data_IF_144694551431
#
_entry.id   IF_144694551431
#
_cell.length_a   1.000
_cell.length_b   1.000
_cell.length_c   1.000
_cell.angle_alpha   90.00
_cell.angle_beta   90.00
_cell.angle_gamma   90.00
#
_symmetry.space_group_name_H-M   'P 1'
#
loop_
_entity.id
_entity.type
_entity.pdbx_description
1 polymer ?
#
# COMPACT_ATOMS: atom_id res chain seq x y z
N UNK A 1 21.10 18.11 24.67
CA UNK A 1 19.67 18.29 23.63
C UNK A 1 19.52 19.46 22.20
N UNK A 2 19.53 18.54 21.07
CA UNK A 2 19.32 18.92 19.74
C UNK A 2 18.29 20.24 19.60
N UNK A 3 19.03 21.46 19.12
CA UNK A 3 17.93 22.62 18.80
C UNK A 3 17.44 21.99 17.60
N UNK A 4 15.82 22.42 17.18
CA UNK A 4 15.80 21.95 16.15
C UNK A 4 14.96 22.98 15.47
N UNK A 5 15.87 22.94 14.32
CA UNK A 5 15.73 24.11 13.30
C UNK A 5 14.39 24.07 12.65
N UNK A 6 13.65 24.82 13.24
CA UNK A 6 12.01 25.24 12.49
C UNK A 6 12.19 25.59 11.11
N UNK A 7 13.32 26.36 10.15
CA UNK A 7 13.14 26.48 9.33
C UNK A 7 13.47 25.35 8.28
N UNK A 8 13.75 23.99 8.24
CA UNK A 8 13.98 23.34 7.45
C UNK A 8 12.32 22.08 7.35
N UNK A 9 12.51 21.36 6.01
CA UNK A 9 11.53 21.06 5.58
C UNK A 9 11.51 19.50 6.62
N UNK A 10 10.56 19.14 7.25
CA UNK A 10 9.89 18.16 8.03
C UNK A 10 10.96 16.98 7.16
N UNK A 11 12.15 16.54 8.33
CA UNK A 11 12.01 14.89 8.02
C UNK A 11 10.68 13.66 7.96
N UNK A 12 10.50 12.79 7.22
CA UNK A 12 9.68 12.02 7.25
C UNK A 12 10.00 10.75 8.03
N UNK A 13 9.17 10.35 8.73
CA UNK A 13 9.26 8.86 9.61
C UNK A 13 8.55 8.01 9.00
N UNK A 14 8.85 6.65 7.97
CA UNK A 14 8.12 5.49 7.86
C UNK A 14 8.41 4.73 8.74
N UNK A 15 7.40 4.43 9.77
CA UNK A 15 7.63 3.30 10.50
C UNK A 15 7.09 1.86 9.59
N UNK A 16 7.71 1.29 9.15
CA UNK A 16 7.44 -0.11 8.59
C UNK A 16 6.92 -1.04 9.59
N UNK A 17 5.70 -1.16 9.70
CA UNK A 17 4.96 -2.18 10.26
C UNK A 17 5.00 -3.81 9.85
N UNK A 18 5.43 -4.85 10.02
CA UNK A 18 5.79 -6.26 9.29
C UNK A 18 4.41 -6.55 8.77
N UNK A 19 4.36 -7.00 7.57
CA UNK A 19 3.43 -7.77 6.88
C UNK A 19 2.44 -6.42 6.34
N UNK A 20 2.33 -5.07 6.23
CA UNK A 20 1.58 -3.77 6.24
C UNK A 20 1.66 -3.48 5.08
N UNK A 21 2.02 -4.48 3.74
CA UNK A 21 2.58 -4.03 2.35
C UNK A 21 3.68 -2.44 2.36
N UNK A 22 4.31 -2.38 3.31
CA UNK A 22 5.23 -1.81 3.58
C UNK A 22 6.30 -1.95 2.31
N UNK A 23 7.06 -3.10 2.01
CA UNK A 23 8.40 -3.66 0.97
C UNK A 23 7.79 -2.43 -0.33
N UNK A 24 6.36 -3.00 -0.62
CA UNK A 24 5.63 -1.71 -1.74
C UNK A 24 5.91 -0.43 -1.42
N UNK A 25 5.27 0.16 -0.22
CA UNK A 25 5.82 1.48 -0.10
C UNK A 25 7.06 1.97 -0.12
N UNK A 26 7.85 1.07 0.71
CA UNK A 26 9.20 1.55 0.48
C UNK A 26 9.83 1.86 -1.18
N UNK A 27 9.60 0.53 -1.82
CA UNK A 27 9.99 0.87 -3.59
C UNK A 27 9.08 2.11 -4.04
N UNK A 28 8.01 2.73 -3.64
CA UNK A 28 7.53 3.38 -4.26
C UNK A 28 8.07 4.93 -3.69
N UNK A 29 8.36 5.26 -1.89
CA UNK A 29 9.34 6.35 -1.56
C UNK A 29 10.89 6.22 -2.37
N UNK A 30 11.11 5.20 -2.05
CA UNK A 30 12.77 5.10 -3.40
C UNK A 30 12.63 6.15 -4.57
N UNK A 31 11.63 6.02 -5.27
CA UNK A 31 11.54 6.90 -6.98
C UNK A 31 10.88 8.43 -6.09
N UNK A 32 10.75 8.82 -4.90
CA UNK A 32 9.87 10.20 -4.57
C UNK A 32 11.16 10.97 -4.01
N UNK A 33 12.27 10.18 -3.54
CA UNK A 33 13.32 10.78 -2.93
C UNK A 33 14.50 10.41 -3.51
N UNK A 34 15.70 11.39 -2.94
CA UNK A 34 17.16 11.09 -3.51
C UNK A 34 17.78 9.78 -2.83
N UNK A 35 18.26 8.59 -3.20
CA UNK A 35 18.55 7.89 -2.62
C UNK A 35 19.57 7.96 -1.53
N UNK A 36 20.72 9.03 -1.45
CA UNK A 36 21.08 9.50 0.00
C UNK A 36 20.53 9.89 0.73
N UNK A 37 19.50 10.60 0.08
CA UNK A 37 18.04 11.45 1.15
C UNK A 37 17.65 10.75 2.21
N UNK A 38 17.72 9.53 1.84
CA UNK A 38 16.78 7.99 2.49
C UNK A 38 17.64 7.18 3.51
N UNK A 39 17.61 7.45 4.44
CA UNK A 39 18.01 6.44 5.21
C UNK A 39 17.35 5.28 5.89
N UNK A 40 17.80 3.97 5.61
CA UNK A 40 17.11 2.84 6.01
C UNK A 40 17.31 2.18 6.79
N UNK A 41 16.52 1.82 8.23
CA UNK A 41 17.36 1.18 9.62
C UNK A 41 16.92 -0.08 8.94
N UNK A 42 18.25 -1.28 9.18
CA UNK A 42 17.78 -2.81 9.11
C UNK A 42 17.87 -3.36 10.01
N UNK A 43 17.19 -3.94 10.53
CA UNK A 43 16.93 -5.10 11.98
C UNK A 43 15.61 -4.92 12.61
N UNK A 44 15.58 -5.23 13.82
CA UNK A 44 14.71 -5.32 14.86
C UNK A 44 14.70 -4.66 16.09
N UNK A 45 14.22 -3.28 16.34
CA UNK A 45 14.65 -2.23 17.28
C UNK A 45 13.21 -2.08 18.09
N UNK A 46 13.19 -1.99 19.05
CA UNK A 46 11.80 -1.68 20.26
C UNK A 46 12.07 -0.60 21.24
N UNK A 47 13.27 0.16 20.98
CA UNK A 47 13.27 1.43 22.10
C UNK A 47 14.40 2.40 20.97
N UNK A 48 13.59 3.69 20.82
CA UNK A 48 14.02 4.88 19.83
C UNK A 48 15.63 4.79 20.26
N UNK A 49 15.80 4.98 21.56
CA UNK A 49 17.08 5.22 21.97
C UNK A 49 18.19 4.16 21.10
N UNK A 50 17.82 2.74 21.08
CA UNK A 50 18.92 2.21 20.62
C UNK A 50 19.36 2.67 19.18
N UNK A 51 18.14 3.42 18.54
CA UNK A 51 18.60 4.31 17.35
C UNK A 51 19.69 4.82 17.46
N UNK A 52 20.12 6.01 18.07
CA UNK A 52 20.64 7.21 18.31
C UNK A 52 22.24 6.77 17.54
N UNK A 53 23.23 5.82 17.42
CA UNK A 53 24.34 5.31 16.86
C UNK A 53 24.04 5.55 15.19
N UNK A 54 22.20 5.02 14.62
CA UNK A 54 21.96 5.01 13.73
C UNK A 54 21.86 6.41 12.80
N UNK A 55 21.08 6.94 13.78
CA UNK A 55 20.35 8.28 13.46
C UNK A 55 21.34 9.55 13.55
N UNK A 56 22.83 9.20 14.24
CA UNK A 56 23.69 10.02 14.14
C UNK A 56 24.59 10.19 12.99
N UNK A 57 23.95 8.99 11.94
CA UNK A 57 24.38 9.34 10.47
C UNK A 57 23.57 9.85 9.51
N UNK A 58 22.13 10.32 10.11
CA UNK A 58 21.48 10.74 9.23
C UNK A 58 22.03 12.52 8.85
N UNK A 59 22.70 12.40 7.55
CA UNK A 59 22.66 13.78 7.52
C UNK A 59 22.18 14.82 7.33
N UNK A 60 22.44 15.84 8.14
CA UNK A 60 22.29 17.12 9.00
C UNK A 60 21.19 17.82 8.07
N UNK A 61 22.03 17.87 7.04
CA UNK A 61 21.77 18.38 5.39
C UNK A 61 20.38 18.08 4.22
N UNK A 62 21.00 16.65 4.08
CA UNK A 62 20.68 15.77 3.55
C UNK A 62 19.24 14.99 3.66
N UNK A 63 19.17 14.80 4.67
CA UNK A 63 18.70 13.51 4.59
C UNK A 63 16.97 13.74 5.19
N UNK A 64 16.00 13.17 4.24
CA UNK A 64 14.52 13.91 3.37
C UNK A 64 13.79 12.67 4.48
N UNK A 65 14.21 11.36 4.54
CA UNK A 65 13.61 9.71 4.98
C UNK A 65 14.38 9.36 5.78
N UNK A 66 13.61 8.64 7.13
CA UNK A 66 14.16 7.53 7.83
C UNK A 66 13.13 6.63 7.94
N UNK A 67 13.46 5.25 7.39
CA UNK A 67 13.02 4.51 7.25
C UNK A 67 13.21 2.89 8.02
N UNK A 68 11.86 1.91 8.22
CA UNK A 68 12.36 0.77 9.19
C UNK A 68 11.65 0.61 9.65
N UNK A 69 11.45 -0.63 10.35
CA UNK A 69 10.75 -1.78 11.56
C UNK A 69 11.35 -0.74 12.93
N UNK A 70 11.36 0.54 13.17
CA UNK A 70 11.64 1.44 14.17
C UNK A 70 10.26 1.40 14.29
N UNK A 71 10.75 1.88 16.17
CA UNK A 71 9.88 2.21 17.28
C UNK A 71 9.23 3.50 17.26
N UNK A 72 8.27 4.41 17.78
CA UNK A 72 7.89 5.69 17.79
C UNK A 72 8.93 6.11 18.85
N UNK A 73 9.10 7.74 18.66
CA UNK A 73 9.91 8.29 19.69
C UNK A 73 11.30 8.85 18.79
N UNK A 74 11.56 8.00 17.58
CA UNK A 74 12.75 8.22 17.00
C UNK A 74 12.67 10.06 16.12
N UNK A 75 11.86 10.52 16.16
CA UNK A 75 11.86 12.15 16.12
C UNK A 75 12.33 12.81 17.41
N UNK A 76 12.60 12.46 18.05
CA UNK A 76 13.74 12.75 19.21
C UNK A 76 15.00 13.00 18.98
N UNK A 77 15.35 12.04 18.22
CA UNK A 77 16.67 12.00 18.15
C UNK A 77 16.92 12.50 16.33
N UNK A 78 16.54 13.00 15.35
CA UNK A 78 16.21 13.77 14.82
C UNK A 78 16.79 15.42 14.66
N UNK A 79 17.97 15.83 14.11
CA UNK A 79 18.17 17.36 14.19
C UNK A 79 16.95 18.29 13.50
N UNK A 80 16.12 17.79 13.02
CA UNK A 80 14.90 18.31 12.25
C UNK A 80 14.09 17.91 12.95
N UNK A 81 12.34 18.60 12.70
CA UNK A 81 11.45 18.23 12.93
C UNK A 81 10.83 17.11 11.94
N UNK A 82 10.70 15.76 12.87
CA UNK A 82 10.04 14.74 11.87
C UNK A 82 8.75 14.54 11.91
N UNK A 83 8.34 13.83 11.02
CA UNK A 83 6.69 13.71 10.79
C UNK A 83 6.42 12.40 10.67
N UNK A 84 5.80 11.57 11.17
CA UNK A 84 5.17 10.15 10.54
C UNK A 84 4.41 10.19 9.78
N UNK A 85 4.43 8.65 8.90
CA UNK A 85 3.65 7.86 8.58
C UNK A 85 3.41 6.74 8.42
N UNK A 86 2.89 5.66 8.22
CA UNK A 86 2.92 4.23 8.55
C UNK A 86 2.05 3.42 7.78
N UNK A 87 1.56 2.20 7.49
CA UNK A 87 0.73 1.24 7.06
C UNK A 87 -0.02 0.53 8.40
N UNK A 88 -1.12 0.43 8.52
CA UNK A 88 -1.39 -1.01 9.56
C UNK A 88 -2.55 -1.46 8.83
N UNK A 89 -2.73 -2.56 8.87
CA UNK A 89 -3.20 -4.19 8.43
C UNK A 89 -4.10 -4.68 9.49
N UNK A 90 -5.28 -5.37 8.98
CA UNK A 90 -6.05 -5.89 10.33
C UNK A 90 -5.30 -7.04 10.54
N UNK A 91 -5.27 -7.15 12.00
CA UNK A 91 -4.32 -7.52 12.89
C UNK A 91 -4.04 -9.31 12.56
N UNK A 92 -5.11 -9.66 12.50
CA UNK A 92 -5.87 -11.69 12.12
C UNK A 92 -4.55 -11.53 10.49
N UNK A 93 -4.96 -10.94 9.83
CA UNK A 93 -4.31 -10.96 8.60
C UNK A 93 -3.29 -10.73 8.50
N UNK A 94 -2.56 -9.92 9.36
CA UNK A 94 -0.91 -9.43 9.38
C UNK A 94 -0.33 -10.96 9.84
N UNK A 95 -0.95 -11.41 10.81
CA UNK A 95 -0.44 -12.91 11.79
C UNK A 95 -0.24 -13.44 10.96
N UNK A 96 -1.51 -13.94 10.13
CA UNK A 96 -0.90 -15.35 9.18
C UNK A 96 -0.31 -14.70 8.02
N UNK A 97 -0.31 -13.71 7.27
CA UNK A 97 0.53 -13.17 6.36
C UNK A 97 2.05 -13.35 6.80
N UNK A 98 2.76 -13.37 8.30
CA UNK A 98 3.77 -12.98 8.98
C UNK A 98 4.45 -14.36 9.18
N UNK A 99 3.45 -15.36 9.56
CA UNK A 99 3.33 -16.79 9.79
C UNK A 99 4.09 -17.64 8.12
N UNK A 100 3.14 -17.06 7.59
CA UNK A 100 3.50 -17.48 6.04
C UNK A 100 4.86 -17.09 5.10
N UNK A 101 5.23 -15.82 5.69
CA UNK A 101 6.30 -14.92 4.63
C UNK A 101 7.66 -15.70 5.96
N UNK A 102 7.49 -16.02 7.33
CA UNK A 102 8.67 -16.92 7.78
C UNK A 102 8.70 -18.29 7.67
N UNK A 103 7.88 -18.75 7.16
CA UNK A 103 8.17 -20.40 6.25
C UNK A 103 8.79 -20.01 4.93
N UNK A 104 7.98 -19.01 4.29
CA UNK A 104 9.15 -18.83 3.05
C UNK A 104 10.27 -18.45 2.81
N UNK A 105 10.59 -17.64 4.00
CA UNK A 105 12.17 -17.15 4.12
C UNK A 105 12.95 -18.21 5.20
N UNK A 106 11.99 -19.48 5.36
CA UNK A 106 12.78 -20.78 5.75
C UNK A 106 13.91 -19.97 7.06
N UNK A 107 12.67 -18.76 8.18
CA UNK A 107 13.59 -18.61 9.11
C UNK A 107 13.54 -20.14 10.17
N UNK A 108 14.74 -19.68 10.59
CA UNK A 108 15.43 -21.28 11.50
C UNK A 108 14.09 -21.06 12.88
N UNK A 109 13.57 -20.28 13.38
CA UNK A 109 12.84 -20.57 14.41
C UNK A 109 11.47 -20.95 14.40
N UNK A 110 10.68 -21.07 12.89
CA UNK A 110 9.45 -21.36 12.43
C UNK A 110 9.58 -23.18 12.01
N UNK A 111 10.75 -24.05 12.26
CA UNK A 111 10.96 -25.03 11.59
C UNK A 111 11.67 -25.54 13.11
N UNK A 112 11.00 -26.82 13.10
CA UNK A 112 11.67 -27.96 14.31
C UNK A 112 11.99 -28.91 13.28
N UNK A 113 13.69 -29.17 13.22
CA UNK A 113 14.27 -29.72 12.52
C UNK A 113 13.98 -28.92 10.65
N UNK A 114 13.48 -30.17 9.65
CA UNK A 114 13.21 -29.67 8.67
C UNK A 114 11.57 -29.48 8.31
N UNK A 115 10.85 -29.80 9.68
CA UNK A 115 9.37 -30.09 9.36
C UNK A 115 9.14 -28.34 9.91
N UNK A 116 8.09 -27.53 9.32
CA UNK A 116 7.79 -26.61 9.46
C UNK A 116 6.84 -26.68 11.06
N UNK A 117 6.92 -25.35 11.80
CA UNK A 117 6.14 -25.37 13.16
C UNK A 117 4.36 -25.18 12.05
N UNK A 118 3.50 -25.74 12.88
CA UNK A 118 1.93 -25.27 12.73
C UNK A 118 2.27 -24.16 13.33
N UNK A 119 0.32 -23.39 12.53
CA UNK A 119 0.35 -21.60 13.17
C UNK A 119 0.07 -22.11 14.65
N UNK A 120 -0.31 -22.52 15.40
CA UNK A 120 -0.71 -23.09 16.64
C UNK A 120 0.80 -22.37 17.35
N UNK A 121 1.28 -23.71 16.97
CA UNK A 121 3.09 -23.61 17.70
C UNK A 121 3.44 -22.43 17.46
N UNK A 122 3.34 -21.75 15.95
CA UNK A 122 4.11 -20.46 15.91
C UNK A 122 3.72 -19.21 16.59
N UNK A 123 2.31 -19.04 17.53
CA UNK A 123 1.58 -18.46 18.05
C UNK A 123 2.19 -18.71 19.60
N UNK A 124 1.87 -20.06 19.85
CA UNK A 124 2.54 -19.77 21.10
C UNK A 124 3.47 -20.56 21.73
N UNK A 125 4.70 -20.88 20.83
CA UNK A 125 5.70 -21.16 21.54
C UNK A 125 6.93 -20.20 21.46
N UNK A 126 6.66 -18.96 20.61
CA UNK A 126 8.00 -18.79 20.17
C UNK A 126 7.88 -17.28 20.47
N UNK A 127 6.83 -17.10 21.37
CA UNK A 127 7.00 -15.46 22.05
C UNK A 127 7.45 -14.72 21.23
N UNK A 128 7.23 -14.17 19.86
CA UNK A 128 7.79 -13.39 19.31
C UNK A 128 7.30 -11.74 19.59
N UNK A 129 7.67 -11.01 20.10
CA UNK A 129 7.12 -9.49 20.21
C UNK A 129 5.86 -9.20 18.81
N UNK A 130 6.56 -10.07 17.77
CA UNK A 130 5.78 -9.39 16.73
C UNK A 130 3.99 -10.52 16.92
N UNK A 131 4.07 -10.74 17.62
CA UNK A 131 2.65 -12.04 17.36
C UNK A 131 1.91 -11.72 18.85
N UNK A 132 2.14 -10.63 19.45
CA UNK A 132 1.60 -10.06 20.70
C UNK A 132 1.37 -8.85 20.81
N UNK A 133 0.70 -8.00 20.07
CA UNK A 133 0.22 -6.45 19.82
C UNK A 133 1.12 -5.70 18.93
N UNK A 134 1.99 -6.61 18.08
CA UNK A 134 2.83 -5.79 17.37
C UNK A 134 3.11 -4.65 16.75
N UNK A 135 1.72 -4.03 16.46
CA UNK A 135 1.27 -2.91 15.92
C UNK A 135 1.75 -1.55 17.10
N UNK A 136 0.62 -1.79 18.05
CA UNK A 136 0.28 -1.43 19.57
C UNK A 136 1.92 -1.18 20.07
N UNK A 137 2.90 -2.02 20.25
CA UNK A 137 4.04 -1.79 20.62
C UNK A 137 5.07 -0.73 19.95
N UNK A 138 4.65 -1.57 18.62
CA UNK A 138 5.64 -0.23 17.80
C UNK A 138 5.24 1.16 17.90
N UNK A 139 3.94 1.47 17.57
CA UNK A 139 3.73 2.64 18.03
C UNK A 139 3.62 3.75 19.00
N UNK A 140 3.38 2.97 20.00
CA UNK A 140 3.48 3.33 21.22
C UNK A 140 5.00 3.50 21.71
N UNK A 141 5.57 3.09 21.00
CA UNK A 141 7.55 3.32 21.52
C UNK A 141 7.75 2.64 22.54
N UNK A 142 6.96 1.90 23.33
CA UNK A 142 6.97 1.07 24.39
C UNK A 142 7.42 -0.38 24.34
N UNK A 143 8.51 -1.26 24.87
CA UNK A 143 8.99 -2.14 25.00
C UNK A 143 8.76 -3.46 26.52
N UNK A 144 7.46 -3.76 26.64
CA UNK A 144 7.40 -4.50 27.62
C UNK A 144 7.83 -6.20 27.35
N UNK A 145 7.75 -6.79 27.70
CA UNK A 145 8.14 -8.42 27.91
C UNK A 145 7.06 -8.94 27.01
N UNK A 146 7.07 -10.15 26.18
CA UNK A 146 5.86 -10.61 25.62
C UNK A 146 4.46 -11.04 26.30
N UNK A 147 3.23 -10.67 26.28
CA UNK A 147 1.96 -10.89 27.24
C UNK A 147 1.85 -9.76 27.84
N UNK A 148 2.97 -9.04 28.34
CA UNK A 148 2.70 -7.69 29.23
C UNK A 148 2.26 -6.31 28.31
N UNK A 149 1.63 -6.31 27.33
CA UNK A 149 0.85 -5.14 26.95
C UNK A 149 0.03 -4.63 27.10
N UNK A 150 -0.36 -3.17 28.01
CA UNK A 150 -1.18 -2.87 29.03
C UNK A 150 -2.40 -1.96 27.76
N UNK A 151 -2.98 -1.51 28.70
CA UNK A 151 -4.27 -0.45 27.57
C UNK A 151 -3.68 0.47 27.93
N UNK A 152 -2.69 1.12 28.76
CA UNK A 152 -2.14 2.92 28.44
C UNK A 152 -1.32 2.94 27.39
N UNK A 153 -0.68 1.49 27.00
CA UNK A 153 0.51 1.80 25.80
C UNK A 153 -0.66 1.66 24.19
N UNK A 154 -2.17 1.13 24.41
CA UNK A 154 -2.99 1.28 23.63
C UNK A 154 -3.41 3.28 23.42
N UNK A 155 -3.19 3.41 24.80
CA UNK A 155 -3.80 4.83 24.88
C UNK A 155 -2.41 5.88 23.97
N UNK A 156 -1.71 5.18 23.93
CA UNK A 156 -0.38 6.49 23.86
C UNK A 156 -0.23 5.67 22.41
N UNK A 157 -0.03 4.70 21.75
CA UNK A 157 -0.58 4.40 20.37
C UNK A 157 -2.23 5.25 19.68
N UNK A 158 -2.92 5.39 20.10
CA UNK A 158 -4.20 5.62 19.41
C UNK A 158 -3.42 7.40 19.37
N UNK A 159 -2.84 8.15 20.73
CA UNK A 159 -2.89 9.65 20.93
C UNK A 159 -1.33 9.84 19.69
N UNK A 160 -0.41 8.84 19.80
CA UNK A 160 0.43 9.09 19.21
C UNK A 160 -0.05 9.03 17.21
N UNK A 161 -0.74 7.90 16.82
CA UNK A 161 -1.43 8.63 15.54
C UNK A 161 -1.84 9.45 15.26
N UNK A 162 -3.18 9.85 16.09
CA UNK A 162 -4.42 11.55 15.97
C UNK A 162 -2.70 12.29 15.90
N UNK A 163 -1.83 12.43 16.49
CA UNK A 163 -1.04 13.69 16.78
C UNK A 163 -0.07 14.12 16.01
N UNK A 164 0.77 12.68 15.59
CA UNK A 164 2.35 12.95 15.25
C UNK A 164 1.92 11.85 13.62
N UNK A 165 1.25 11.84 13.22
CA UNK A 165 1.50 10.78 12.04
C UNK A 165 0.62 12.49 10.81
N UNK A 166 1.49 12.52 9.73
CA UNK A 166 0.91 13.31 8.75
C UNK A 166 -0.22 11.77 7.78
N UNK A 167 -0.19 10.43 7.67
CA UNK A 167 -1.01 9.64 7.56
C UNK A 167 -0.49 8.29 7.86
N UNK A 168 -1.78 7.98 8.46
CA UNK A 168 -2.40 6.21 8.73
C UNK A 168 -2.71 5.83 7.80
N UNK A 169 -2.25 5.44 6.60
CA UNK A 169 -3.02 4.34 5.63
C UNK A 169 -3.36 2.63 6.00
N UNK A 170 -4.04 2.11 5.49
CA UNK A 170 -4.77 1.28 5.37
C UNK A 170 -4.36 0.18 4.15
N UNK A 171 -3.84 -1.12 4.89
CA UNK A 171 -2.89 -2.45 3.71
C UNK A 171 -4.39 -2.43 2.64
N UNK A 172 -5.61 -2.69 3.24
CA UNK A 172 -6.78 -2.90 2.82
C UNK A 172 -7.78 -2.15 1.31
N UNK A 173 -7.04 -0.58 2.35
CA UNK A 173 -7.18 0.13 1.15
C UNK A 173 -6.06 1.28 0.67
N UNK A 174 -5.21 0.02 0.01
CA UNK A 174 -3.46 0.29 -0.14
C UNK A 174 -3.92 2.00 -1.25
N UNK A 175 -4.42 1.41 -2.17
CA UNK A 175 -4.30 2.68 -3.40
C UNK A 175 -4.70 3.85 -2.83
N UNK A 176 -6.21 4.20 -1.84
CA UNK A 176 -6.58 5.13 -1.19
C UNK A 176 -5.42 5.62 -0.77
N UNK A 177 -4.41 4.86 0.19
CA UNK A 177 -3.74 5.33 1.48
C UNK A 177 -2.11 5.90 0.82
N UNK A 178 -1.85 5.31 -0.52
CA UNK A 178 -1.06 5.76 -1.43
C UNK A 178 -1.39 7.13 -2.32
N UNK A 179 -2.70 7.35 -2.87
CA UNK A 179 -2.98 9.09 -3.06
C UNK A 179 -3.06 9.75 -1.83
N UNK A 180 -3.39 9.34 -0.14
CA UNK A 180 -3.29 10.40 0.57
C UNK A 180 -1.88 10.48 0.53
N UNK A 181 -1.33 9.34 0.94
CA UNK A 181 0.31 10.06 0.74
C UNK A 181 0.41 10.91 -0.02
N UNK A 182 0.61 10.46 -1.25
CA UNK A 182 0.73 11.54 -2.68
C UNK A 182 0.74 12.89 -2.31
N UNK A 183 -0.90 12.99 -2.26
CA UNK A 183 -1.28 14.33 -1.85
C UNK A 183 -0.72 15.21 -0.68
N UNK A 184 -0.61 14.44 0.54
CA UNK A 184 0.33 14.80 1.33
C UNK A 184 1.67 15.29 1.79
N UNK A 185 2.18 14.41 0.99
CA UNK A 185 3.99 14.40 0.58
C UNK A 185 4.35 15.05 -1.01
N UNK A 186 2.98 15.55 -1.39
CA UNK A 186 3.64 15.86 -2.85
C UNK A 186 4.29 15.17 -4.00
N UNK A 187 4.01 13.63 -3.58
CA UNK A 187 4.35 12.79 -4.01
C UNK A 187 4.55 12.34 -5.71
N UNK A 188 4.72 12.15 -6.64
CA UNK A 188 5.13 11.84 -8.06
C UNK A 188 4.96 10.63 -8.51
N UNK A 189 4.57 9.74 -9.66
CA UNK A 189 5.17 8.35 -10.04
C UNK A 189 4.48 7.37 -9.00
N UNK A 190 3.36 7.53 -8.52
CA UNK A 190 2.39 6.15 -7.59
C UNK A 190 2.23 4.72 -8.42
N UNK A 191 2.75 4.92 -9.50
CA UNK A 191 1.87 3.36 -10.20
C UNK A 191 3.12 2.12 -9.66
N UNK A 192 2.40 1.27 -9.30
CA UNK A 192 3.03 0.04 -8.58
C UNK A 192 2.90 -1.38 -9.01
N UNK A 193 3.34 -2.09 -8.41
CA UNK A 193 2.79 -3.78 -8.49
C UNK A 193 3.05 -4.09 -7.20
N UNK A 194 2.50 -4.78 -6.50
CA UNK A 194 2.49 -5.42 -5.17
C UNK A 194 3.66 -6.56 -5.27
N UNK A 195 4.66 -6.27 -4.03
CA UNK A 195 5.94 -7.01 -3.90
C UNK A 195 5.09 -7.81 -2.53
N UNK A 196 6.01 -9.25 -2.82
CA UNK A 196 5.73 -9.78 -1.23
C UNK A 196 4.32 -10.03 -0.98
N UNK A 197 3.08 -10.61 -1.68
CA UNK A 197 1.76 -11.06 -1.93
C UNK A 197 2.24 -12.30 -1.70
N UNK A 198 1.20 -13.03 -0.60
CA UNK A 198 1.62 -14.46 0.10
C UNK A 198 0.42 -15.16 -0.88
N UNK A 199 1.25 -16.27 -1.97
CA UNK A 199 0.42 -16.65 -2.65
C UNK A 199 -0.80 -17.35 -2.50
N UNK A 200 -1.69 -17.68 -1.40
CA UNK A 200 -2.50 -18.16 -0.51
C UNK A 200 -3.59 -17.56 -0.21
N UNK A 201 -4.17 -16.56 -0.57
CA UNK A 201 -5.49 -16.10 -0.32
C UNK A 201 -6.49 -16.74 -0.03
N UNK A 202 -6.21 -18.21 -0.21
CA UNK A 202 -7.46 -19.39 -0.56
C UNK A 202 -7.67 -20.03 0.80
N UNK A 203 -6.38 -20.60 1.69
CA UNK A 203 -6.31 -20.93 2.66
C UNK A 203 -6.56 -20.13 3.60
N UNK A 204 -7.40 -18.91 3.54
CA UNK A 204 -8.04 -18.35 5.21
C UNK A 204 -9.31 -18.88 5.07
N UNK A 205 -9.89 -19.34 4.54
CA UNK A 205 -10.67 -20.24 4.58
C UNK A 205 -11.11 -21.66 4.96
N UNK A 206 -9.18 -21.93 5.28
CA UNK A 206 -9.10 -23.53 6.06
C UNK A 206 -8.85 -23.13 7.41
N UNK A 207 -8.28 -21.76 7.96
CA UNK A 207 -7.90 -21.50 9.52
C UNK A 207 -8.96 -22.02 10.48
N UNK A 208 -8.82 -22.71 11.56
CA UNK A 208 -10.36 -22.68 12.44
C UNK A 208 -10.63 -21.63 13.07
N UNK A 209 -11.96 -21.59 13.56
CA UNK A 209 -12.17 -20.71 15.01
C UNK A 209 -10.86 -20.52 15.84
N UNK A 210 -10.88 -22.10 16.58
CA UNK A 210 -9.78 -21.94 17.55
C UNK A 210 -8.77 -20.97 17.43
N UNK A 211 -8.04 -20.85 16.26
CA UNK A 211 -6.85 -20.23 16.31
C UNK A 211 -6.97 -19.04 15.66
N UNK A 212 -8.18 -18.74 15.01
CA UNK A 212 -8.53 -17.21 15.00
C UNK A 212 -8.67 -16.56 16.28
N UNK A 213 -9.60 -17.26 16.97
CA UNK A 213 -9.56 -16.87 19.15
C UNK A 213 -8.35 -16.88 19.47
N UNK A 214 -7.73 -17.27 18.91
CA UNK A 214 -6.18 -17.33 20.00
C UNK A 214 -5.35 -16.06 19.09
N UNK A 215 -5.35 -16.05 17.88
CA UNK A 215 -4.90 -14.94 16.97
C UNK A 215 -5.14 -13.37 17.90
N UNK A 216 -6.75 -13.08 18.08
CA UNK A 216 -7.27 -12.05 18.42
C UNK A 216 -7.21 -12.37 19.84
N UNK A 217 -7.32 -12.97 21.11
CA UNK A 217 -6.31 -12.54 22.34
C UNK A 217 -5.41 -12.08 22.13
N UNK A 218 -3.75 -12.83 21.84
CA UNK A 218 -2.75 -12.28 21.30
C UNK A 218 -2.87 -10.61 20.69
N UNK A 219 -3.68 -10.27 20.16
CA UNK A 219 -3.86 -8.89 19.46
C UNK A 219 -5.00 -8.28 19.44
N UNK A 220 -5.73 -8.30 21.11
CA UNK A 220 -6.74 -7.28 21.34
C UNK A 220 -6.27 -5.78 21.17
N UNK A 221 -5.57 -5.61 21.54
CA UNK A 221 -5.17 -4.02 21.47
C UNK A 221 -4.85 -3.65 20.14
N UNK A 222 -4.05 -4.43 19.55
CA UNK A 222 -3.75 -4.40 18.27
C UNK A 222 -5.39 -4.47 17.16
N UNK A 223 -6.22 -4.94 17.44
CA UNK A 223 -7.46 -4.88 16.55
C UNK A 223 -8.23 -3.78 17.56
N UNK A 224 -8.20 -3.31 18.15
CA UNK A 224 -9.08 -1.82 19.01
C UNK A 224 -8.37 -0.91 18.12
N UNK A 225 -6.66 -0.97 17.97
CA UNK A 225 -5.85 -0.01 17.39
C UNK A 225 -6.43 0.35 16.26
N UNK A 226 -6.06 -0.41 15.10
CA UNK A 226 -6.93 -0.75 13.90
C UNK A 226 -7.95 -0.58 13.76
N UNK A 227 -9.22 -0.77 14.84
CA UNK A 227 -10.46 -0.18 13.96
C UNK A 227 -10.49 1.13 14.58
N UNK A 228 -9.84 1.80 15.53
CA UNK A 228 -9.92 3.52 15.19
C UNK A 228 -9.10 4.17 14.21
N UNK A 229 -8.09 3.70 14.08
CA UNK A 229 -7.48 3.92 12.62
C UNK A 229 -8.43 3.84 11.40
N UNK A 230 -9.21 2.68 11.30
CA UNK A 230 -9.85 2.49 10.38
C UNK A 230 -10.79 3.01 10.49
N UNK A 231 -11.44 3.77 10.58
CA UNK A 231 -13.02 4.53 11.48
C UNK A 231 -12.43 6.07 11.06
N UNK A 232 -11.10 6.45 11.30
CA UNK A 232 -10.44 8.13 11.38
C UNK A 232 -10.15 7.57 9.82
N UNK A 233 -9.62 6.55 9.51
CA UNK A 233 -8.92 6.80 7.69
C UNK A 233 -10.16 6.92 7.03
N UNK A 234 -11.20 6.48 7.25
CA UNK A 234 -12.92 6.68 6.20
C UNK A 234 -13.59 7.91 7.10
N UNK A 235 -13.32 8.35 7.55
CA UNK A 235 -13.89 10.20 8.05
C UNK A 235 -13.44 11.13 7.32
N UNK A 236 -11.61 10.73 7.19
CA UNK A 236 -10.55 11.34 6.21
C UNK A 236 -11.06 11.50 5.07
N UNK A 237 -11.03 10.15 4.17
CA UNK A 237 -11.83 9.84 2.75
C UNK A 237 -13.26 10.28 2.39
N UNK A 238 -14.12 10.29 3.57
CA UNK A 238 -15.04 11.19 2.87
C UNK A 238 -15.21 12.54 3.47
N UNK A 239 -14.05 13.06 3.91
CA UNK A 239 -14.22 14.80 3.79
C UNK A 239 -13.34 14.91 2.48
N UNK A 240 -12.63 13.85 1.96
CA UNK A 240 -12.26 14.38 0.73
C UNK A 240 -13.04 14.37 -0.66
N UNK A 241 -14.58 13.43 -0.52
CA UNK A 241 -15.42 13.19 -0.89
C UNK A 241 -15.69 12.74 -2.63
N UNK A 242 -16.15 12.58 -3.47
CA UNK A 242 -16.47 12.07 -4.53
C UNK A 242 -15.37 12.35 -5.53
N UNK A 243 -14.80 13.31 -5.22
CA UNK A 243 -13.62 13.55 -6.53
C UNK A 243 -12.29 12.49 -6.40
N UNK A 244 -12.12 12.53 -5.04
CA UNK A 244 -10.98 11.34 -4.16
C UNK A 244 -11.67 9.98 -5.08
N UNK A 245 -12.44 9.71 -4.77
CA UNK A 245 -12.65 8.07 -5.29
C UNK A 245 -12.57 8.39 -6.47
N UNK A 246 -13.10 8.87 -7.37
CA UNK A 246 -12.88 9.22 -9.07
C UNK A 246 -11.08 8.75 -9.07
N UNK A 247 -10.40 9.85 -8.32
CA UNK A 247 -8.91 9.80 -9.02
C UNK A 247 -8.56 8.63 -8.01
N UNK A 248 -9.31 8.16 -7.22
CA UNK A 248 -8.64 5.96 -6.89
C UNK A 248 -9.20 5.07 -8.15
N UNK A 249 -10.38 5.65 -8.58
CA UNK A 249 -10.83 4.80 -9.43
C UNK A 249 -10.09 4.77 -10.50
N UNK A 250 -9.99 5.91 -11.32
CA UNK A 250 -8.95 6.28 -11.94
C UNK A 250 -7.13 5.59 -11.92
N UNK A 251 -6.70 5.51 -11.22
CA UNK A 251 -5.88 5.58 -10.38
C UNK A 251 -5.56 3.52 -10.51
N UNK A 252 -6.76 3.17 -9.88
CA UNK A 252 -6.94 1.77 -10.09
C UNK A 252 -6.67 0.88 -11.26
N UNK A 253 -7.72 1.75 -12.18
CA UNK A 253 -7.44 1.60 -13.56
C UNK A 253 -5.94 1.64 -14.40
N UNK A 254 -5.43 2.68 -14.25
CA UNK A 254 -3.81 3.26 -14.34
C UNK A 254 -3.01 1.86 -13.88
N UNK A 255 -2.92 2.00 -12.76
CA UNK A 255 -2.12 1.33 -11.82
C UNK A 255 -2.09 -0.52 -12.37
N UNK A 256 -3.55 -1.00 -12.36
CA UNK A 256 -3.73 -2.33 -13.62
C UNK A 256 -3.22 -2.68 -14.51
N UNK A 257 -3.16 -1.90 -15.59
CA UNK A 257 -2.20 -1.51 -16.73
C UNK A 257 -1.05 -1.53 -16.90
N UNK A 258 -0.68 -0.82 -15.51
CA UNK A 258 0.77 -0.41 -15.26
C UNK A 258 1.59 -2.13 -14.60
N UNK A 259 1.19 -2.62 -14.00
CA UNK A 259 1.43 -3.77 -12.89
C UNK A 259 0.87 -5.11 -14.18
N UNK A 260 0.52 -5.29 -15.37
CA UNK A 260 0.84 -6.54 -16.12
C UNK A 260 2.04 -6.11 -16.69
N UNK A 261 2.28 -5.12 -16.94
CA UNK A 261 3.57 -4.57 -18.15
C UNK A 261 4.65 -4.72 -16.99
N UNK A 262 4.83 -4.28 -15.85
CA UNK A 262 6.44 -4.93 -15.18
C UNK A 262 6.15 -5.93 -14.47
N UNK A 263 5.36 -6.84 -14.98
CA UNK A 263 5.21 -8.09 -14.52
C UNK A 263 5.88 -9.27 -15.10
N UNK A 264 5.22 -8.51 -16.88
CA UNK A 264 5.99 -9.79 -17.77
C UNK A 264 7.20 -9.01 -18.12
N UNK A 265 8.00 -7.38 -17.78
CA UNK A 265 9.24 -7.32 -18.13
C UNK A 265 9.87 -8.06 -16.94
N UNK A 266 9.63 -8.48 -15.89
CA UNK A 266 10.55 -9.06 -14.77
C UNK A 266 10.78 -10.75 -14.73
N UNK A 267 9.49 -11.21 -14.93
CA UNK A 267 9.83 -12.52 -15.15
C UNK A 267 10.53 -13.09 -16.50
N UNK A 268 10.20 -12.04 -17.52
CA UNK A 268 11.29 -12.14 -18.46
C UNK A 268 13.07 -12.36 -18.21
N UNK A 269 13.22 -11.06 -17.57
CA UNK A 269 14.97 -10.64 -16.41
C UNK A 269 15.39 -12.51 -16.01
N UNK A 270 14.37 -12.94 -15.47
CA UNK A 270 14.94 -14.39 -15.06
C UNK A 270 14.88 -15.54 -15.36
N UNK A 271 14.57 -14.75 -16.45
CA UNK A 271 14.83 -15.83 -17.80
C UNK A 271 15.62 -16.22 -18.66
N UNK A 272 16.94 -15.10 -18.61
CA UNK A 272 18.03 -14.64 -19.05
C UNK A 272 19.66 -15.25 -18.42
N UNK A 273 20.11 -15.99 -18.92
CA UNK A 273 21.01 -16.54 -18.24
C UNK A 273 22.69 -15.48 -18.23
N UNK A 274 23.00 -15.27 -17.04
CA UNK A 274 23.80 -14.28 -16.99
C UNK A 274 25.30 -14.79 -17.43
N UNK A 275 25.20 -14.74 -18.99
CA UNK A 275 26.79 -14.64 -18.90
C UNK A 275 26.75 -14.19 -20.95
N UNK A 276 27.43 -12.92 -21.05
CA UNK A 276 28.06 -13.08 -22.17
C UNK A 276 27.67 -13.09 -24.08
N UNK A 277 26.42 -12.86 -24.13
CA UNK A 277 25.81 -12.43 -25.56
C UNK A 277 25.02 -11.21 -25.05
N UNK A 278 24.88 -10.33 -26.45
CA UNK A 278 24.29 -8.91 -26.05
C UNK A 278 22.59 -9.12 -26.40
N UNK A 279 22.09 -8.51 -26.08
CA UNK A 279 21.05 -8.09 -25.60
C UNK A 279 19.77 -8.75 -26.56
N UNK A 280 19.04 -9.91 -26.12
CA UNK A 280 18.13 -10.68 -26.85
C UNK A 280 16.86 -10.00 -26.98
N UNK A 281 17.08 -8.96 -27.84
CA UNK A 281 15.70 -8.07 -28.16
C UNK A 281 14.52 -8.94 -28.80
N UNK A 282 14.55 -10.11 -29.12
CA UNK A 282 13.96 -10.33 -30.46
C UNK A 282 12.93 -11.58 -30.13
N UNK A 283 11.93 -10.77 -29.34
CA UNK A 283 10.52 -11.14 -29.26
C UNK A 283 9.45 -10.06 -28.82
N UNK A 284 9.78 -9.09 -28.51
CA UNK A 284 8.96 -7.79 -28.10
C UNK A 284 8.45 -7.26 -29.35
N UNK A 285 7.63 -6.76 -29.54
CA UNK A 285 7.11 -5.89 -31.25
C UNK A 285 7.71 -4.23 -30.20
N UNK A 286 8.46 -4.18 -31.39
CA UNK A 286 8.73 -2.45 -31.40
C UNK A 286 8.39 -1.49 -30.94
N UNK A 287 6.87 -1.70 -30.72
CA UNK A 287 6.75 -0.69 -29.84
C UNK A 287 6.49 -1.34 -28.16
N UNK A 288 6.61 -2.54 -27.69
CA UNK A 288 6.85 -3.12 -26.82
C UNK A 288 8.52 -2.60 -26.00
N UNK A 289 9.34 -2.47 -27.09
CA UNK A 289 10.60 -2.16 -26.79
C UNK A 289 10.95 -0.65 -26.60
N UNK A 290 10.11 0.14 -27.27
CA UNK A 290 9.67 1.02 -26.96
C UNK A 290 9.43 2.01 -26.04
N UNK A 291 8.41 0.79 -25.51
CA UNK A 291 7.35 0.98 -23.89
C UNK A 291 8.63 0.74 -23.27
N UNK A 292 9.15 -0.09 -23.22
CA UNK A 292 9.95 -0.95 -22.12
C UNK A 292 11.09 0.28 -22.07
N UNK A 293 11.50 1.07 -23.08
CA UNK A 293 12.71 1.87 -22.91
C UNK A 293 12.40 3.32 -22.76
N UNK A 294 10.98 3.96 -23.01
CA UNK A 294 10.20 4.84 -22.57
C UNK A 294 9.51 4.49 -20.87
N UNK A 295 9.67 3.53 -20.67
CA UNK A 295 9.61 3.16 -18.83
C UNK A 295 10.75 3.82 -18.24
N UNK A 296 11.90 2.99 -18.55
CA UNK A 296 13.11 3.35 -17.99
C UNK A 296 13.50 4.48 -17.71
N UNK A 297 13.68 5.56 -19.01
CA UNK A 297 13.57 6.91 -18.83
C UNK A 297 12.94 8.00 -18.31
N UNK A 298 11.79 7.57 -19.08
CA UNK A 298 10.83 8.23 -18.80
C UNK A 298 9.22 8.29 -18.12
N UNK A 299 9.40 7.32 -16.73
CA UNK A 299 7.64 7.05 -16.73
C UNK A 299 6.60 8.09 -16.58
N UNK A 300 6.84 9.15 -16.01
CA UNK A 300 5.78 9.97 -15.99
C UNK A 300 5.09 10.17 -17.42
N UNK A 301 6.08 9.71 -18.56
CA UNK A 301 5.37 9.62 -20.18
C UNK A 301 4.18 8.90 -20.47
N UNK A 302 4.71 7.45 -19.54
CA UNK A 302 3.41 6.13 -19.85
C UNK A 302 2.52 6.42 -19.10
N UNK A 303 2.96 7.22 -17.66
CA UNK A 303 1.21 7.49 -16.76
C UNK A 303 0.48 8.43 -17.47
N UNK A 304 1.02 9.55 -18.18
CA UNK A 304 -0.04 10.30 -19.09
C UNK A 304 -0.36 9.63 -20.12
N UNK A 305 0.05 8.68 -21.28
CA UNK A 305 -0.30 7.92 -21.99
C UNK A 305 -1.46 6.98 -21.56
N UNK A 306 -1.31 6.34 -20.35
CA UNK A 306 -2.38 5.57 -19.88
C UNK A 306 -3.25 6.24 -19.42
N UNK A 307 -3.48 7.15 -18.60
CA UNK A 307 -4.25 8.26 -18.46
C UNK A 307 -5.46 8.94 -19.95
N UNK A 308 -4.66 8.91 -20.71
CA UNK A 308 -5.06 9.47 -21.95
C UNK A 308 -6.25 8.31 -22.47
N UNK A 309 -5.43 6.65 -22.42
CA UNK A 309 -6.75 5.60 -22.73
C UNK A 309 -7.45 5.41 -21.92
N UNK A 310 -7.63 5.87 -20.81
CA UNK A 310 -8.76 5.28 -20.00
C UNK A 310 -9.77 6.43 -20.35
N UNK A 311 -9.01 7.71 -20.97
CA UNK A 311 -10.43 8.65 -20.94
C UNK A 311 -11.06 8.25 -22.69
N UNK A 312 -9.88 8.11 -23.27
CA UNK A 312 -10.17 7.43 -24.76
C UNK A 312 -11.55 6.29 -24.59
N UNK A 313 -11.02 5.45 -24.31
CA UNK A 313 -12.37 4.35 -23.47
C UNK A 313 -13.40 4.32 -22.86
N UNK A 314 -13.69 5.85 -21.94
CA UNK A 314 -14.25 6.49 -21.38
C UNK A 314 -15.46 7.09 -22.63
N UNK A 315 -14.46 8.49 -23.28
CA UNK A 315 -15.71 8.81 -24.56
C UNK A 315 -16.09 7.86 -25.32
N UNK A 316 -15.33 6.74 -25.83
CA UNK A 316 -16.17 5.64 -26.53
C UNK A 316 -17.17 5.37 -26.36
N UNK A 317 -16.93 5.00 -24.27
CA UNK A 317 -18.39 3.86 -24.08
C UNK A 317 -19.66 5.64 -24.06
N UNK A 318 -19.36 6.77 -24.06
CA UNK A 318 -20.86 7.71 -24.09
C UNK A 318 -21.04 7.90 -25.48
N UNK A 319 -20.22 7.68 -26.40
CA UNK A 319 -19.98 8.03 -27.87
C UNK A 319 -21.41 6.58 -28.00
N UNK A 320 -21.26 5.68 -27.77
CA UNK A 320 -21.97 4.21 -28.02
C UNK A 320 -23.42 4.15 -27.46
N UNK A 321 -23.54 4.70 -25.66
CA UNK A 321 -24.58 5.15 -25.22
C UNK A 321 -25.07 6.26 -25.88
N UNK A 322 -24.90 6.97 -26.80
CA UNK A 322 -24.99 8.39 -27.24
C UNK A 322 -26.00 7.66 -28.61
N UNK A 323 -25.54 6.87 -29.38
CA UNK A 323 -25.75 6.33 -30.96
C UNK A 323 -26.97 5.60 -30.33
N UNK A 324 -26.86 4.54 -29.23
CA UNK A 324 -27.94 4.03 -28.61
C UNK A 324 -29.46 4.80 -28.29
N UNK A 325 -29.17 5.86 -28.03
CA UNK A 325 -29.87 7.01 -27.53
C UNK A 325 -31.45 7.48 -28.85
N UNK A 326 -29.89 7.68 -29.38
CA UNK A 326 -30.21 8.34 -31.24
C UNK A 326 -31.29 7.16 -31.75
N UNK A 327 -30.91 5.85 -31.84
CA UNK A 327 -31.38 4.64 -32.35
C UNK A 327 -32.87 4.57 -31.77
N UNK A 328 -33.24 4.84 -30.13
CA UNK A 328 -34.08 4.72 -29.34
C UNK A 328 -35.25 5.77 -30.22
N UNK A 329 -34.70 6.91 -30.43
CA UNK A 329 -34.93 8.08 -30.60
C UNK A 329 -35.68 7.84 -32.29
N UNK A 330 -35.14 8.14 -32.51
CA UNK A 330 -35.37 7.41 -34.44
C UNK A 330 -36.67 6.47 -34.36
N UNK A 331 -36.62 5.69 -33.63
CA UNK A 331 -37.39 4.09 -33.66
C UNK A 331 -39.07 4.48 -32.94
N UNK A 332 -38.71 5.31 -32.19
CA UNK A 332 -40.00 6.21 -31.07
C UNK A 332 -40.58 6.87 -32.44
N UNK A 333 -40.05 8.02 -32.95
CA UNK A 333 -40.59 8.96 -33.88
C UNK A 333 -40.90 7.93 -35.13
N UNK A 334 -40.08 7.05 -35.79
CA UNK A 334 -41.06 5.88 -37.10
C UNK A 334 -42.47 5.30 -36.40
N UNK A 335 -42.04 4.65 -34.57
CA UNK A 335 -43.74 4.49 -34.47
C UNK A 335 -44.92 5.70 -34.56
N UNK A 336 -44.61 6.72 -34.10
CA UNK A 336 -45.79 7.96 -33.79
C UNK A 336 -46.06 8.32 -35.21
N UNK A 337 -45.45 8.31 -36.31
CA UNK A 337 -45.26 8.57 -37.77
C UNK A 337 -46.45 7.51 -38.30
N UNK A 338 -46.16 6.19 -37.59
CA UNK A 338 -47.07 4.90 -38.52
C UNK A 338 -48.54 5.15 -37.66
N UNK A 339 -48.66 5.67 -36.20
CA UNK A 339 -49.67 5.93 -35.17
C UNK A 339 -50.48 6.91 -35.61
N UNK A 340 -49.98 7.79 -35.98
CA UNK A 340 -50.54 9.21 -36.99
C UNK A 340 -51.16 8.36 -38.33
N UNK A 341 -50.43 8.51 -39.26
CA UNK A 341 -50.95 7.57 -40.24
C UNK A 341 -52.10 6.52 -39.69
N UNK A 342 -52.10 5.88 -39.35
CA UNK A 342 -53.36 4.90 -39.04
C UNK A 342 -54.43 5.61 -38.46
N UNK A 343 -54.52 6.79 -37.41
CA UNK A 343 -55.65 7.44 -36.70
C UNK A 343 -56.11 8.24 -38.24
N UNK A 344 -55.47 8.85 -38.96
CA UNK A 344 -55.85 9.56 -39.87
C UNK A 344 -56.75 8.73 -41.14
N UNK A 345 -56.58 7.41 -41.07
CA UNK A 345 -57.44 6.36 -42.06
C UNK A 345 -58.62 6.81 -41.42
N UNK A 346 -58.43 6.07 -39.57
CA UNK A 346 -59.43 5.81 -38.95
C UNK A 346 -60.53 6.95 -39.02
N UNK A 347 -60.16 8.54 -39.58
CA UNK A 347 -60.76 9.68 -39.56
C UNK A 347 -61.43 10.46 -40.63
N UNK A 348 -61.60 9.30 -41.52
CA UNK A 348 -61.55 9.46 -42.93
C UNK A 348 -62.77 8.31 -43.74
N UNK A 349 -63.23 7.60 -42.44
CA UNK A 349 -63.99 6.34 -42.97
C UNK A 349 -65.39 6.66 -42.02
#
# INVERSE_FOLDING_TARGET
MLTTDSTRAPTTIFIHNMKTGGATLRRILGRQYDPNAVLTITGEYHRAAELEPRIARVDREHSQVVQGHIPFGVHELLPSRGVYITLLRHPIDRILSLYEYRIDQRRREVFRGDEPLTLAEYITDLQLKELDNGQTRRLSGLDPDFGHCSAEMLQDAKKNLRERFLVVGITEKFDHSLLLLGRELGWRNLLYFRLNVTKNKEEKGHVSKDIIDLITTHNALDLELYDSAQQAFEERLGQLGAEFEEQVRVFKRVNAEYARFDVYASKRRERTPLRGTGPAYTTLSWEEQLRAAVFEEHPQLLVRQLELNVEIRRLRRQQGLLRTQVEQGRKREASLTKELREARMTTFC
#
